data_IF_728113681848
#
_entry.id   IF_728113681848
#
_cell.length_a   1.000
_cell.length_b   1.000
_cell.length_c   1.000
_cell.angle_alpha   90.00
_cell.angle_beta   90.00
_cell.angle_gamma   90.00
#
_symmetry.space_group_name_H-M   'P 1'
#
loop_
_entity.id
_entity.type
_entity.pdbx_description
1 polymer ?
#
# COMPACT_ATOMS: atom_id res chain seq x y z
N UNK A 1 10.11 92.60 22.41
CA UNK A 1 9.62 91.39 23.41
C UNK A 1 8.85 90.11 22.36
N UNK A 2 9.86 89.04 23.17
CA UNK A 2 9.84 87.93 22.71
C UNK A 2 8.86 87.11 22.02
N UNK A 3 9.25 86.18 20.87
CA UNK A 3 8.91 84.96 20.63
C UNK A 3 9.08 83.94 19.54
N UNK A 4 10.54 83.39 19.90
CA UNK A 4 10.32 81.90 18.52
C UNK A 4 9.37 81.21 18.95
N UNK A 5 8.67 80.59 18.82
CA UNK A 5 7.44 79.81 18.39
C UNK A 5 8.31 77.98 17.69
N UNK A 6 8.63 77.22 18.31
CA UNK A 6 9.50 75.93 18.20
C UNK A 6 8.88 75.27 17.31
N UNK A 7 8.79 74.98 16.41
CA UNK A 7 8.63 73.96 15.09
C UNK A 7 8.89 72.53 15.71
N UNK A 8 7.87 72.05 15.77
CA UNK A 8 7.84 70.51 15.77
C UNK A 8 8.56 69.87 14.17
N UNK A 9 9.55 69.00 14.74
CA UNK A 9 9.90 68.15 13.25
C UNK A 9 8.92 67.10 12.98
N UNK A 10 7.39 67.01 12.23
CA UNK A 10 6.99 65.80 12.09
C UNK A 10 7.84 64.80 11.36
N UNK A 11 8.49 63.70 12.05
CA UNK A 11 8.85 62.46 11.29
C UNK A 11 8.02 61.83 10.15
N UNK A 12 8.17 62.24 9.07
CA UNK A 12 7.43 61.41 7.94
C UNK A 12 8.15 60.53 7.72
N UNK A 13 7.17 59.30 8.48
CA UNK A 13 7.93 58.05 8.18
C UNK A 13 7.19 57.26 6.91
N UNK A 14 8.72 57.38 5.59
CA UNK A 14 8.14 57.20 4.65
C UNK A 14 7.71 55.76 4.80
N UNK A 15 6.62 55.44 4.91
CA UNK A 15 5.93 54.07 4.88
C UNK A 15 6.53 53.38 3.03
N UNK A 16 8.01 52.39 3.14
CA UNK A 16 8.46 52.24 1.78
C UNK A 16 7.05 51.09 1.56
N UNK A 17 6.29 51.47 0.45
CA UNK A 17 5.17 50.76 0.52
C UNK A 17 6.31 49.31 -0.77
N UNK A 18 6.60 48.39 0.20
CA UNK A 18 7.36 47.23 -0.59
C UNK A 18 6.29 47.10 -1.94
N UNK A 19 6.10 47.29 -3.17
CA UNK A 19 6.12 47.10 -4.40
C UNK A 19 6.06 45.42 -5.15
N UNK A 20 5.67 44.27 -4.64
CA UNK A 20 5.89 43.11 -5.02
C UNK A 20 6.79 42.95 -6.23
N UNK A 21 8.07 42.27 -6.03
CA UNK A 21 9.08 42.46 -7.61
C UNK A 21 8.11 41.29 -8.05
N UNK A 22 8.12 41.01 -9.48
CA UNK A 22 7.65 40.22 -10.29
C UNK A 22 8.55 39.21 -9.97
N UNK A 23 9.47 39.33 -9.83
CA UNK A 23 10.26 37.95 -9.66
C UNK A 23 9.51 37.02 -8.40
N UNK A 24 8.91 37.56 -7.22
CA UNK A 24 8.82 37.29 -6.00
C UNK A 24 7.06 36.41 -6.71
N UNK A 25 6.35 36.73 -7.72
CA UNK A 25 4.97 36.15 -7.77
C UNK A 25 5.47 35.08 -8.65
N UNK A 26 6.86 34.90 -9.43
CA UNK A 26 6.83 33.66 -10.54
C UNK A 26 7.83 32.99 -9.73
N UNK A 27 8.63 33.43 -8.29
CA UNK A 27 8.82 32.19 -7.43
C UNK A 27 7.65 31.52 -6.20
N UNK A 28 6.77 31.98 -6.04
CA UNK A 28 5.57 32.12 -5.46
C UNK A 28 4.71 30.85 -6.57
N UNK A 29 4.52 30.80 -7.78
CA UNK A 29 4.22 30.16 -8.39
C UNK A 29 5.00 29.08 -8.84
N UNK A 30 6.07 28.97 -8.80
CA UNK A 30 7.09 27.86 -9.21
C UNK A 30 7.09 27.01 -7.64
N UNK A 31 6.93 28.03 -6.73
CA UNK A 31 7.04 26.49 -5.30
C UNK A 31 5.67 25.94 -5.40
N UNK A 32 4.18 26.61 -5.73
CA UNK A 32 3.06 26.44 -6.03
C UNK A 32 3.03 24.79 -6.67
N UNK A 33 3.80 25.03 -8.48
CA UNK A 33 3.65 24.07 -9.06
C UNK A 33 4.80 22.91 -8.34
N UNK A 34 5.45 23.12 -7.97
CA UNK A 34 6.55 22.13 -7.59
C UNK A 34 5.40 21.13 -5.99
N UNK A 35 5.19 21.84 -5.04
CA UNK A 35 4.07 21.12 -4.51
C UNK A 35 2.61 20.82 -4.48
N UNK A 36 2.14 21.00 -5.98
CA UNK A 36 1.01 20.38 -6.24
C UNK A 36 1.46 19.13 -7.03
N UNK A 37 2.42 19.11 -8.23
CA UNK A 37 3.28 18.47 -8.57
C UNK A 37 3.53 16.73 -7.35
N UNK A 38 4.02 17.61 -6.39
CA UNK A 38 4.33 16.54 -5.16
C UNK A 38 3.19 15.95 -4.41
N UNK A 39 2.01 16.61 -4.30
CA UNK A 39 0.73 16.10 -3.64
C UNK A 39 0.62 14.62 -4.74
N UNK A 40 0.36 15.24 -6.33
CA UNK A 40 -0.07 14.52 -7.46
C UNK A 40 0.77 13.38 -7.26
N UNK A 41 1.95 13.02 -7.22
CA UNK A 41 2.61 12.15 -7.42
C UNK A 41 2.55 11.03 -6.06
N UNK A 42 2.80 11.62 -4.89
CA UNK A 42 2.18 10.87 -3.65
C UNK A 42 0.60 10.49 -3.68
N UNK A 43 0.07 11.04 -4.34
CA UNK A 43 -1.39 10.37 -4.48
C UNK A 43 -1.72 8.90 -5.52
N UNK A 44 -0.90 9.44 -6.69
CA UNK A 44 -0.76 8.32 -7.66
C UNK A 44 -0.08 7.00 -7.10
N UNK A 45 1.14 7.37 -6.71
CA UNK A 45 1.53 6.29 -5.91
C UNK A 45 0.70 5.59 -4.87
N UNK A 46 0.11 5.99 -3.73
CA UNK A 46 -1.44 5.50 -3.12
C UNK A 46 -2.27 4.61 -3.53
N UNK A 47 -2.51 5.35 -4.09
CA UNK A 47 -3.97 4.15 -5.57
C UNK A 47 -3.05 3.21 -5.43
N UNK A 48 -1.94 2.70 -6.47
CA UNK A 48 -1.48 1.52 -6.50
C UNK A 48 -0.67 0.61 -5.29
N UNK A 49 -0.49 1.38 -4.53
CA UNK A 49 -0.49 0.46 -3.21
C UNK A 49 -1.59 0.22 -2.69
N UNK A 50 -2.34 0.66 -2.94
CA UNK A 50 -4.04 0.21 -2.10
C UNK A 50 -4.33 -0.79 -2.78
N UNK A 51 -4.57 -0.82 -4.30
CA UNK A 51 -4.28 -2.02 -5.25
C UNK A 51 -3.82 -3.19 -4.81
N UNK A 52 -2.66 -3.55 -4.23
CA UNK A 52 -1.54 -4.60 -4.04
C UNK A 52 -1.82 -5.11 -2.92
N UNK A 53 -2.28 -4.34 -1.98
CA UNK A 53 -2.78 -4.40 -0.08
C UNK A 53 -3.94 -4.73 -0.09
N UNK A 54 -4.83 -4.41 -1.48
CA UNK A 54 -6.73 -5.17 -1.34
C UNK A 54 -6.36 -6.60 -2.06
N UNK A 55 -5.59 -6.92 -2.83
CA UNK A 55 -5.64 -8.19 -4.03
C UNK A 55 -4.60 -9.35 -3.00
N UNK A 56 -3.40 -8.86 -1.89
CA UNK A 56 -2.57 -10.00 -1.05
C UNK A 56 -4.21 -10.22 -0.21
N UNK A 57 -5.10 -9.21 0.82
CA UNK A 57 -6.03 -9.45 1.59
C UNK A 57 -6.99 -10.80 1.05
N UNK A 58 -7.61 -10.45 0.10
CA UNK A 58 -7.79 -11.03 -0.66
C UNK A 58 -7.63 -12.55 -0.56
N UNK A 59 -6.23 -12.30 -1.34
CA UNK A 59 -5.75 -14.17 -1.74
C UNK A 59 -4.96 -14.38 -0.17
N UNK A 60 -5.25 -13.92 0.79
CA UNK A 60 -4.95 -13.82 2.19
C UNK A 60 -6.34 -15.26 2.95
N UNK A 61 -7.77 -14.15 2.08
CA UNK A 61 -9.31 -14.76 2.88
C UNK A 61 -8.95 -16.36 2.03
N UNK A 62 -8.85 -16.58 0.58
CA UNK A 62 -8.94 -17.29 -0.23
C UNK A 62 -7.51 -18.39 0.71
N UNK A 63 -6.95 -18.29 0.81
CA UNK A 63 -5.59 -19.33 1.22
C UNK A 63 -6.09 -19.69 2.45
N UNK A 64 -7.21 -19.16 3.77
CA UNK A 64 -7.62 -19.10 5.17
C UNK A 64 -9.10 -20.10 4.76
N UNK A 65 -9.63 -19.99 3.53
CA UNK A 65 -10.56 -20.78 3.51
C UNK A 65 -9.88 -21.91 2.64
N UNK A 66 -8.77 -22.55 2.19
CA UNK A 66 -8.46 -23.48 1.70
C UNK A 66 -8.01 -24.13 3.01
N UNK A 67 -7.19 -23.37 3.82
CA UNK A 67 -6.91 -23.86 4.91
C UNK A 67 -8.01 -24.74 5.97
N UNK A 68 -8.83 -24.06 5.92
CA UNK A 68 -9.99 -24.53 6.40
C UNK A 68 -10.75 -26.23 5.83
N UNK A 69 -10.61 -26.10 5.04
CA UNK A 69 -10.98 -27.28 3.62
C UNK A 69 -9.85 -28.34 4.32
N UNK A 70 -8.19 -27.96 4.62
CA UNK A 70 -7.44 -28.65 5.11
C UNK A 70 -7.73 -29.40 6.30
N UNK A 71 -7.91 -28.31 7.64
CA UNK A 71 -8.14 -28.60 8.10
C UNK A 71 -9.37 -29.52 8.98
N UNK A 72 -10.57 -29.44 8.13
CA UNK A 72 -11.57 -29.72 8.46
C UNK A 72 -11.74 -31.47 7.93
N UNK A 73 -10.71 -32.51 7.07
CA UNK A 73 -10.37 -33.25 6.48
C UNK A 73 -10.87 -33.16 5.11
N UNK A 74 -11.35 -32.21 4.01
CA UNK A 74 -11.94 -32.18 3.24
C UNK A 74 -10.51 -32.18 1.92
N UNK A 75 -9.76 -31.62 2.28
CA UNK A 75 -8.50 -32.11 1.43
C UNK A 75 -7.30 -32.93 2.53
N UNK A 76 -7.01 -34.23 2.00
CA UNK A 76 -6.01 -34.85 2.66
C UNK A 76 -5.19 -35.06 1.96
N UNK A 77 -4.17 -35.94 2.31
CA UNK A 77 -2.74 -36.09 1.06
C UNK A 77 -2.99 -37.42 0.20
N UNK A 78 -4.22 -38.05 0.48
CA UNK A 78 -4.98 -38.57 -0.26
C UNK A 78 -5.72 -38.05 -1.95
N UNK A 79 -5.89 -36.97 -1.53
CA UNK A 79 -7.31 -36.33 -2.80
C UNK A 79 -6.35 -36.16 -3.74
N UNK A 80 -6.84 -36.11 -4.85
CA UNK A 80 -6.37 -35.97 -6.06
C UNK A 80 -6.24 -34.36 -6.57
N UNK A 81 -7.58 -33.78 -6.00
CA UNK A 81 -7.79 -32.50 -6.38
C UNK A 81 -6.98 -31.42 -5.17
N UNK A 82 -5.75 -31.13 -5.50
CA UNK A 82 -4.07 -30.58 -4.87
C UNK A 82 -4.41 -28.74 -5.19
N UNK A 83 -5.39 -28.27 -6.53
CA UNK A 83 -4.99 -27.50 -7.31
C UNK A 83 -5.86 -27.36 -7.55
N UNK A 84 -6.19 -25.97 -8.20
CA UNK A 84 -7.50 -25.40 -8.43
C UNK A 84 -7.67 -23.75 -8.70
N UNK A 85 -8.89 -23.34 -9.62
CA UNK A 85 -8.76 -22.16 -9.57
C UNK A 85 -10.26 -21.67 -8.90
N UNK A 86 -10.28 -20.78 -8.41
CA UNK A 86 -11.25 -19.85 -7.69
C UNK A 86 -12.21 -19.13 -8.56
N UNK A 87 -13.47 -20.31 -8.38
CA UNK A 87 -14.95 -19.30 -9.53
C UNK A 87 -14.90 -17.85 -9.27
N UNK A 88 -14.97 -17.16 -10.30
CA UNK A 88 -14.79 -15.86 -10.84
C UNK A 88 -13.56 -14.70 -10.62
N UNK A 89 -12.59 -16.16 -10.28
CA UNK A 89 -10.91 -14.95 -9.88
C UNK A 89 -10.36 -15.83 -10.42
N UNK A 90 -9.20 -14.90 -10.50
CA UNK A 90 -7.37 -14.81 -11.20
C UNK A 90 -6.93 -15.34 -10.17
N UNK A 91 -7.20 -16.32 -9.30
CA UNK A 91 -6.66 -16.55 -8.12
C UNK A 91 -6.78 -18.61 -8.30
N UNK A 92 -5.23 -19.16 -8.35
CA UNK A 92 -5.02 -20.44 -8.04
C UNK A 92 -4.44 -20.98 -6.72
N UNK A 93 -4.95 -21.75 -6.58
CA UNK A 93 -4.43 -22.11 -5.22
C UNK A 93 -3.80 -24.05 -5.73
N UNK A 94 -2.72 -24.25 -4.91
CA UNK A 94 -2.05 -25.05 -4.61
C UNK A 94 -1.92 -25.62 -3.32
N UNK A 95 -2.29 -26.90 -3.18
CA UNK A 95 -1.80 -27.90 -2.05
C UNK A 95 -1.23 -28.70 -1.71
N UNK A 96 0.74 -28.60 -1.20
CA UNK A 96 1.14 -29.77 -0.80
C UNK A 96 1.07 -30.41 0.89
N UNK A 97 1.53 -31.53 0.37
CA UNK A 97 1.99 -32.33 1.67
C UNK A 97 2.93 -33.20 1.54
N UNK A 98 3.81 -32.63 2.62
CA UNK A 98 5.12 -32.79 3.00
C UNK A 98 4.98 -34.21 4.24
N UNK A 99 5.75 -35.21 3.91
CA UNK A 99 5.90 -36.33 5.39
C UNK A 99 7.11 -35.63 5.91
N UNK A 100 6.13 -36.02 7.63
CA UNK A 100 7.46 -35.70 8.43
C UNK A 100 8.08 -36.61 9.36
N UNK A 101 9.17 -36.26 9.93
CA UNK A 101 9.70 -37.93 11.05
C UNK A 101 9.06 -38.03 11.86
N UNK A 102 7.65 -37.90 12.33
CA UNK A 102 6.45 -38.51 12.90
C UNK A 102 5.79 -39.42 12.03
N UNK A 103 5.11 -40.16 12.24
CA UNK A 103 3.99 -41.24 11.90
C UNK A 103 2.78 -40.25 11.53
N UNK A 104 1.97 -40.39 10.40
CA UNK A 104 0.75 -39.42 10.35
C UNK A 104 0.88 -37.84 10.78
N UNK A 105 2.13 -36.93 10.99
CA UNK A 105 1.64 -35.97 10.68
C UNK A 105 2.70 -35.15 9.74
N UNK A 106 1.82 -34.47 9.34
CA UNK A 106 2.79 -33.82 7.60
C UNK A 106 2.37 -32.44 7.72
N UNK A 107 3.82 -31.84 6.95
CA UNK A 107 3.56 -30.27 6.47
C UNK A 107 2.65 -30.16 5.69
N UNK A 108 1.88 -29.32 5.57
CA UNK A 108 0.64 -28.72 4.76
C UNK A 108 1.44 -27.00 4.36
N UNK A 109 1.54 -26.73 2.48
CA UNK A 109 2.33 -25.88 2.39
C UNK A 109 0.33 -25.35 1.47
N UNK A 110 0.25 -24.21 1.40
CA UNK A 110 -0.85 -23.83 0.80
C UNK A 110 -0.47 -22.64 0.18
N UNK A 111 -0.32 -22.41 -1.14
CA UNK A 111 0.15 -21.34 -2.07
C UNK A 111 -1.10 -20.95 -2.86
N UNK A 112 -1.08 -19.68 -2.81
CA UNK A 112 -2.34 -19.29 -3.37
C UNK A 112 -1.15 -17.84 -4.78
N UNK A 113 -1.74 -18.03 -5.90
CA UNK A 113 -0.92 -17.31 -7.23
C UNK A 113 -2.42 -16.21 -7.92
N UNK A 114 -1.68 -15.50 -7.57
CA UNK A 114 -2.62 -14.69 -8.90
C UNK A 114 -1.78 -13.48 -9.57
N UNK A 115 -2.09 -13.02 -10.97
CA UNK A 115 -1.58 -12.64 -11.55
C UNK A 115 -0.98 -13.60 -12.81
N UNK A 116 -0.45 -13.13 -14.55
CA UNK A 116 -0.27 -13.69 -15.39
C UNK A 116 1.12 -14.15 -15.45
N UNK A 117 2.06 -13.56 -15.15
CA UNK A 117 3.93 -13.66 -15.21
C UNK A 117 4.49 -13.15 -14.64
N UNK A 118 4.56 -11.46 -15.01
CA UNK A 118 5.55 -11.14 -14.45
C UNK A 118 5.48 -10.01 -13.08
N UNK A 119 4.17 -10.21 -12.83
CA UNK A 119 3.76 -9.40 -11.21
C UNK A 119 3.27 -11.10 -10.42
N UNK A 120 2.96 -11.71 -11.00
CA UNK A 120 2.64 -12.48 -9.99
C UNK A 120 2.70 -12.69 -8.46
N UNK A 121 1.54 -12.32 -7.73
CA UNK A 121 1.92 -12.30 -6.43
C UNK A 121 1.66 -13.53 -6.11
N UNK A 122 2.53 -14.30 -5.10
CA UNK A 122 2.70 -15.25 -4.42
C UNK A 122 2.33 -15.89 -2.76
N UNK A 123 1.40 -15.97 -1.91
CA UNK A 123 1.21 -16.24 -0.86
C UNK A 123 1.31 -17.88 -0.19
N UNK A 124 2.43 -17.98 0.28
CA UNK A 124 2.73 -19.56 0.96
C UNK A 124 2.30 -19.42 2.28
N UNK A 125 1.64 -19.88 3.18
CA UNK A 125 0.76 -20.51 4.26
C UNK A 125 1.61 -22.23 4.45
N UNK A 126 2.26 -22.16 5.52
CA UNK A 126 3.05 -23.53 5.87
C UNK A 126 1.86 -23.78 7.09
N UNK A 127 1.69 -24.89 7.52
CA UNK A 127 1.19 -25.45 8.53
C UNK A 127 1.59 -27.15 9.12
N UNK A 128 1.16 -27.32 9.94
CA UNK A 128 1.41 -29.17 10.62
C UNK A 128 0.32 -29.47 11.06
N UNK A 129 -0.55 -30.55 10.00
CA UNK A 129 -1.15 -31.38 10.64
C UNK A 129 -1.46 -32.86 10.92
N UNK A 130 -2.01 -33.10 11.85
CA UNK A 130 -1.81 -34.55 12.23
C UNK A 130 -3.22 -35.25 11.53
N UNK A 131 -3.20 -36.56 10.30
CA UNK A 131 -3.77 -37.20 10.11
C UNK A 131 -4.58 -38.49 10.44
N UNK A 132 -5.49 -39.04 11.13
CA UNK A 132 -6.00 -39.72 11.99
C UNK A 132 -5.87 -41.34 10.77
#
# INVERSE_FOLDING_TARGET
MTRPSCARPSHCESRRERAFTLFEVVAAITIMAIGVTAVLASFNGMNETHRLMERRTEAALHARSVMTLVRTGALTPKTEEKEGTFEGADYRFSVSFAETEWTNLYAVGVQIAWGADEGAGKINLYTLQYYE
#
